data_IF_150483117085
#
_entry.id   IF_150483117085
#
_cell.length_a   1.000
_cell.length_b   1.000
_cell.length_c   1.000
_cell.angle_alpha   90.00
_cell.angle_beta   90.00
_cell.angle_gamma   90.00
#
_symmetry.space_group_name_H-M   'P 1'
#
loop_
_entity.id
_entity.type
_entity.pdbx_description
1 polymer ?
#
# COMPACT_ATOMS: atom_id res chain seq x y z
N UNK A 1 -29.60 4.62 8.52
CA UNK A 1 -30.52 4.11 8.00
C UNK A 1 -30.17 2.32 7.82
N UNK A 2 -31.11 1.66 7.80
CA UNK A 2 -31.44 0.28 7.73
C UNK A 2 -31.72 0.20 6.14
N UNK A 3 -30.77 -1.08 5.31
CA UNK A 3 -31.26 -1.19 4.12
C UNK A 3 -30.71 -2.65 3.81
N UNK A 4 -31.96 -3.42 2.70
CA UNK A 4 -31.49 -4.72 2.32
C UNK A 4 -30.56 -4.14 1.34
N UNK A 5 -29.76 -4.86 0.79
CA UNK A 5 -28.64 -4.90 -0.64
C UNK A 5 -28.80 -6.57 -0.80
N UNK A 6 -28.80 -6.86 -2.26
CA UNK A 6 -28.41 -7.90 -3.05
C UNK A 6 -27.09 -7.65 -3.26
N UNK A 7 -25.76 -8.67 -2.79
CA UNK A 7 -24.84 -8.86 -2.83
C UNK A 7 -24.56 -10.40 -3.78
N UNK A 8 -23.65 -10.20 -4.26
CA UNK A 8 -23.19 -12.11 -4.70
C UNK A 8 -22.59 -12.71 -3.26
N UNK A 9 -22.54 -13.68 -2.85
CA UNK A 9 -22.42 -14.91 -2.03
C UNK A 9 -20.55 -14.62 -2.11
N UNK A 10 -19.74 -14.54 -3.02
CA UNK A 10 -18.43 -14.42 -2.73
C UNK A 10 -17.85 -13.29 -2.67
N UNK A 11 -18.10 -12.36 -3.08
CA UNK A 11 -18.13 -11.00 -2.46
C UNK A 11 -18.54 -10.96 -1.06
N UNK A 12 -19.42 -11.39 -0.49
CA UNK A 12 -19.71 -11.19 1.19
C UNK A 12 -19.17 -11.97 1.64
N UNK A 13 -18.50 -12.84 1.62
CA UNK A 13 -17.44 -13.63 2.51
C UNK A 13 -16.43 -12.96 2.25
N UNK A 14 -15.51 -12.60 1.21
CA UNK A 14 -14.18 -11.47 1.29
C UNK A 14 -14.89 -10.54 1.83
N UNK A 15 -15.78 -9.41 2.04
CA UNK A 15 -15.76 -8.52 2.84
C UNK A 15 -16.64 -8.88 4.14
N UNK A 16 -16.60 -10.09 5.01
CA UNK A 16 -16.86 -10.41 6.31
C UNK A 16 -15.36 -11.08 6.81
N UNK A 17 -14.41 -11.55 6.10
CA UNK A 17 -13.07 -11.88 6.26
C UNK A 17 -12.23 -10.73 6.58
N UNK A 18 -12.09 -9.42 5.54
CA UNK A 18 -11.37 -8.11 5.27
C UNK A 18 -12.10 -7.72 6.84
N UNK A 19 -13.90 -7.63 7.37
CA UNK A 19 -14.03 -7.07 8.09
C UNK A 19 -13.14 -7.58 9.66
N UNK A 20 -13.13 -9.20 10.02
CA UNK A 20 -12.97 -9.96 11.39
C UNK A 20 -11.16 -9.30 11.08
N UNK A 21 -10.80 -9.21 9.90
CA UNK A 21 -8.81 -9.10 10.04
C UNK A 21 -9.26 -7.84 10.34
N UNK A 22 -9.35 -6.91 10.09
CA UNK A 22 -9.52 -5.27 10.90
C UNK A 22 -10.38 -4.75 11.75
N UNK A 23 -11.03 -5.65 12.43
CA UNK A 23 -12.06 -5.52 13.51
C UNK A 23 -13.11 -4.47 13.32
N UNK A 24 -13.55 -4.03 11.77
CA UNK A 24 -14.13 -3.82 11.93
C UNK A 24 -15.53 -4.28 11.18
N UNK A 25 -16.94 -3.50 11.80
CA UNK A 25 -17.99 -3.75 11.35
C UNK A 25 -18.31 -4.22 9.89
N UNK A 26 -18.75 -4.99 9.19
CA UNK A 26 -19.22 -5.00 7.95
C UNK A 26 -20.11 -3.84 7.12
N UNK A 27 -21.12 -2.98 7.46
CA UNK A 27 -21.90 -2.26 7.51
C UNK A 27 -20.07 -1.05 7.15
N UNK A 28 -19.19 -0.79 8.03
CA UNK A 28 -18.18 0.07 7.64
C UNK A 28 -17.80 0.17 6.50
N UNK A 29 -17.48 -0.72 5.95
CA UNK A 29 -17.04 -1.70 4.72
C UNK A 29 -17.77 -1.23 3.68
N UNK A 30 -19.36 -1.43 3.87
CA UNK A 30 -20.43 -0.97 2.84
C UNK A 30 -19.99 0.87 2.43
N UNK A 31 -20.38 1.04 3.84
CA UNK A 31 -20.03 3.06 3.55
C UNK A 31 -19.25 3.05 3.19
N UNK A 32 -18.02 2.49 3.36
CA UNK A 32 -16.74 3.26 2.98
C UNK A 32 -16.68 3.29 1.47
N UNK A 33 -17.25 1.98 0.56
CA UNK A 33 -17.34 1.72 -0.57
C UNK A 33 -18.47 2.76 -1.17
N UNK A 34 -19.82 2.62 -0.58
CA UNK A 34 -20.55 3.48 -1.31
C UNK A 34 -20.32 5.32 -1.20
N UNK A 35 -19.21 5.33 -0.65
CA UNK A 35 -18.32 6.69 -0.44
C UNK A 35 -17.58 7.25 -1.43
N UNK A 36 -16.52 6.07 -1.35
CA UNK A 36 -15.43 5.72 -2.66
C UNK A 36 -16.22 5.81 -3.95
N UNK A 37 -17.25 5.15 -3.97
CA UNK A 37 -18.08 5.36 -5.64
C UNK A 37 -18.41 7.25 -5.72
N UNK A 38 -18.98 7.56 -4.54
CA UNK A 38 -19.95 8.78 -5.02
C UNK A 38 -18.54 9.93 -4.98
N UNK A 39 -17.75 9.69 -4.26
CA UNK A 39 -16.57 10.94 -4.71
C UNK A 39 -15.70 10.56 -5.56
N UNK A 40 -16.17 10.05 -6.72
CA UNK A 40 -15.44 9.84 -7.90
C UNK A 40 -14.17 9.00 -7.96
N UNK A 41 -14.29 7.90 -7.15
CA UNK A 41 -13.55 6.75 -6.66
C UNK A 41 -12.08 7.03 -7.63
N UNK A 42 -11.20 7.57 -7.07
CA UNK A 42 -9.85 8.45 -7.69
C UNK A 42 -9.45 7.11 -8.31
N UNK A 43 -9.17 6.98 -9.35
CA UNK A 43 -8.75 6.01 -10.38
C UNK A 43 -7.06 5.93 -9.40
N UNK A 44 -6.68 4.86 -9.09
CA UNK A 44 -5.75 4.81 -8.63
C UNK A 44 -4.52 5.48 -9.24
N UNK A 45 -4.64 6.74 -8.59
CA UNK A 45 -3.76 7.98 -9.06
C UNK A 45 -2.39 7.06 -9.37
N UNK A 46 -1.90 7.07 -10.64
CA UNK A 46 -0.60 6.52 -11.11
C UNK A 46 0.48 6.27 -10.43
N UNK A 47 1.19 5.72 -9.90
CA UNK A 47 2.29 5.37 -8.95
C UNK A 47 2.94 6.57 -10.09
N UNK A 48 3.50 7.57 -9.37
CA UNK A 48 4.89 8.58 -9.67
C UNK A 48 5.98 8.28 -8.69
N UNK A 49 6.94 7.36 -8.98
CA UNK A 49 8.11 7.65 -8.09
C UNK A 49 8.48 9.28 -8.36
N UNK A 50 8.24 9.33 -6.95
CA UNK A 50 9.17 11.18 -6.69
C UNK A 50 10.83 10.78 -7.21
N UNK A 51 11.48 11.62 -8.15
CA UNK A 51 13.14 12.14 -8.27
C UNK A 51 13.77 12.04 -7.00
N UNK A 52 14.05 11.91 -6.42
CA UNK A 52 14.33 12.35 -4.89
C UNK A 52 15.73 12.40 -5.69
N UNK A 53 16.83 13.23 -6.27
CA UNK A 53 17.97 13.24 -6.33
C UNK A 53 18.59 13.78 -5.06
N UNK A 54 20.10 13.40 -4.63
CA UNK A 54 21.00 14.46 -3.75
C UNK A 54 21.63 14.89 -4.37
N UNK A 55 21.82 16.44 -4.11
CA UNK A 55 22.70 17.18 -4.36
C UNK A 55 23.94 16.85 -4.55
N UNK A 56 24.51 16.57 -5.67
CA UNK A 56 25.98 16.07 -5.75
C UNK A 56 25.86 15.34 -7.41
N UNK A 57 27.29 14.70 -7.27
CA UNK A 57 27.20 14.00 -9.15
C UNK A 57 27.43 12.61 -8.65
N UNK A 58 26.23 12.55 -7.94
CA UNK A 58 25.61 10.69 -8.45
C UNK A 58 26.53 9.59 -7.60
N UNK A 59 25.93 8.60 -7.31
CA UNK A 59 27.08 7.20 -7.14
C UNK A 59 28.12 7.33 -7.96
N UNK A 60 29.07 7.92 -7.33
CA UNK A 60 30.36 8.31 -8.66
C UNK A 60 31.07 6.68 -8.52
N UNK A 61 31.34 5.94 -7.50
CA UNK A 61 31.64 4.97 -7.41
C UNK A 61 31.23 3.48 -7.71
N UNK A 62 32.24 2.91 -9.50
CA UNK A 62 31.65 1.95 -9.66
C UNK A 62 32.70 0.99 -8.71
N UNK A 63 31.47 -0.06 -7.93
CA UNK A 63 31.85 -1.03 -6.98
C UNK A 63 31.30 -2.63 -7.32
N UNK A 64 31.99 -3.17 -7.33
CA UNK A 64 31.28 -4.10 -7.00
C UNK A 64 30.16 -4.97 -5.97
N UNK A 65 29.58 -5.89 -5.76
CA UNK A 65 28.63 -6.08 -4.84
C UNK A 65 29.72 -6.88 -3.49
N UNK A 66 30.56 -7.48 -3.64
CA UNK A 66 31.43 -7.39 -2.25
C UNK A 66 31.63 -6.46 -1.76
N UNK A 67 32.42 -5.10 -2.44
CA UNK A 67 32.86 -4.24 -1.80
C UNK A 67 31.82 -3.32 -1.44
N UNK A 68 30.60 -3.22 -2.16
CA UNK A 68 29.34 -2.46 -1.47
C UNK A 68 29.39 -2.75 -0.06
N UNK A 69 29.07 -4.13 -0.22
CA UNK A 69 28.48 -5.18 0.91
C UNK A 69 29.56 -4.82 2.58
N UNK A 70 30.98 -4.86 2.17
CA UNK A 70 32.21 -3.96 3.04
C UNK A 70 31.44 -3.27 3.75
N UNK A 71 31.69 -2.10 2.61
CA UNK A 71 31.36 -0.62 2.50
C UNK A 71 30.18 -0.44 3.80
N UNK A 72 29.34 -1.15 3.61
CA UNK A 72 27.96 -0.94 4.75
C UNK A 72 27.79 -0.91 5.78
N UNK A 73 29.11 -2.22 6.01
CA UNK A 73 28.90 -2.73 7.25
C UNK A 73 30.45 -2.79 8.13
N UNK A 74 31.02 -1.57 7.27
CA UNK A 74 32.20 -1.01 8.15
C UNK A 74 32.35 -0.41 9.38
N UNK A 75 32.79 -1.15 10.02
CA UNK A 75 32.87 -0.35 11.51
C UNK A 75 31.51 -0.85 12.23
N UNK A 76 31.07 -1.84 11.64
CA UNK A 76 29.69 -2.63 12.70
C UNK A 76 29.87 -4.26 12.62
N UNK A 77 29.98 -4.48 13.74
CA UNK A 77 29.96 -5.90 14.58
C UNK A 77 31.60 -6.44 14.12
N UNK A 78 32.14 -6.39 14.89
CA UNK A 78 33.47 -7.33 15.39
C UNK A 78 32.84 -8.73 15.84
#
# INVERSE_FOLDING_TARGET
>A
MKTTVEIPDELFREAKEYAAHHGVPLREIVSRGIRQVIQGGSGQRKFRLKTITVQGQGLVEEMDWPAIRARIYEGRGE
#
